data_IF_310427153462
#
_entry.id   IF_310427153462
#
_cell.length_a   1.000
_cell.length_b   1.000
_cell.length_c   1.000
_cell.angle_alpha   90.00
_cell.angle_beta   90.00
_cell.angle_gamma   90.00
#
_symmetry.space_group_name_H-M   'P 1'
#
loop_
_entity.id
_entity.type
_entity.pdbx_description
1 polymer ?
#
# COMPACT_ATOMS: atom_id res chain seq x y z
N UNK A 1 -67.42 -13.74 -54.65
CA UNK A 1 -67.37 -13.76 -53.67
C UNK A 1 -65.71 -13.94 -52.33
N UNK A 2 -65.21 -12.96 -52.62
CA UNK A 2 -64.10 -13.10 -52.09
C UNK A 2 -63.67 -12.93 -50.64
N UNK A 3 -63.10 -13.11 -49.32
CA UNK A 3 -63.02 -12.72 -47.99
C UNK A 3 -61.89 -12.30 -48.01
N UNK A 4 -61.55 -11.19 -47.68
CA UNK A 4 -60.33 -10.66 -47.31
C UNK A 4 -60.29 -10.96 -45.54
N UNK A 5 -59.06 -11.72 -45.33
CA UNK A 5 -58.69 -11.66 -43.80
C UNK A 5 -57.87 -10.32 -43.57
N UNK A 6 -58.14 -9.43 -42.29
CA UNK A 6 -57.50 -8.56 -41.59
C UNK A 6 -56.46 -9.47 -40.79
N UNK A 7 -55.77 -8.99 -41.23
CA UNK A 7 -54.09 -9.49 -40.21
C UNK A 7 -54.04 -7.92 -38.94
N UNK A 8 -54.15 -8.13 -37.65
CA UNK A 8 -53.67 -7.43 -36.77
C UNK A 8 -52.07 -7.11 -36.51
N UNK A 9 -51.55 -6.68 -37.07
CA UNK A 9 -49.91 -6.25 -36.46
C UNK A 9 -50.18 -5.37 -35.32
N UNK A 10 -49.57 -6.61 -34.50
CA UNK A 10 -49.27 -5.75 -32.57
C UNK A 10 -48.01 -5.61 -32.70
N UNK A 11 -47.75 -4.19 -32.90
CA UNK A 11 -46.43 -3.35 -32.76
C UNK A 11 -46.06 -3.59 -31.25
N UNK A 12 -45.14 -4.29 -30.75
CA UNK A 12 -44.20 -4.26 -29.90
C UNK A 12 -43.21 -3.11 -29.42
N UNK A 13 -43.45 -1.71 -28.99
CA UNK A 13 -42.88 -0.73 -28.58
C UNK A 13 -41.55 -1.26 -27.79
N UNK A 14 -40.83 -2.01 -28.17
CA UNK A 14 -39.20 -2.10 -27.07
C UNK A 14 -38.99 -0.48 -26.40
N UNK A 15 -39.07 -0.50 -25.31
CA UNK A 15 -38.58 0.51 -25.03
C UNK A 15 -36.87 0.04 -24.56
N UNK A 16 -36.17 0.94 -25.84
CA UNK A 16 -34.60 0.96 -25.12
C UNK A 16 -34.28 1.21 -24.12
N UNK A 17 -34.14 0.85 -23.10
CA UNK A 17 -33.18 1.29 -21.99
C UNK A 17 -31.68 1.85 -21.93
N UNK A 18 -31.80 2.94 -22.60
CA UNK A 18 -30.42 3.35 -22.70
C UNK A 18 -29.57 3.34 -21.48
N UNK A 19 -28.89 2.60 -21.23
CA UNK A 19 -28.07 2.22 -20.14
C UNK A 19 -26.78 3.82 -19.98
N UNK A 20 -27.06 4.52 -19.69
CA UNK A 20 -26.25 5.42 -19.14
C UNK A 20 -25.10 4.91 -18.72
N UNK A 21 -23.97 4.59 -19.09
CA UNK A 21 -22.75 4.03 -18.46
C UNK A 21 -22.27 5.40 -17.97
N UNK A 22 -22.55 5.86 -16.74
CA UNK A 22 -21.38 6.60 -15.97
C UNK A 22 -20.25 6.72 -15.92
N UNK A 23 -19.68 7.43 -17.24
CA UNK A 23 -18.67 7.45 -16.99
C UNK A 23 -17.98 8.57 -16.14
N UNK A 24 -18.10 8.17 -14.47
CA UNK A 24 -17.02 8.36 -13.94
C UNK A 24 -15.58 7.55 -14.03
N UNK A 25 -14.69 8.57 -14.36
CA UNK A 25 -13.10 7.80 -14.53
C UNK A 25 -12.79 7.09 -13.22
N UNK A 26 -12.63 5.83 -13.67
CA UNK A 26 -12.42 4.45 -12.46
C UNK A 26 -11.49 5.28 -11.83
N UNK A 27 -11.96 5.90 -10.06
CA UNK A 27 -11.48 6.16 -9.22
C UNK A 27 -10.68 4.99 -8.70
N UNK A 28 -8.91 5.22 -8.87
CA UNK A 28 -7.99 4.50 -8.77
C UNK A 28 -7.51 4.66 -7.32
N UNK A 29 -7.00 3.36 -6.45
CA UNK A 29 -6.36 3.75 -4.85
C UNK A 29 -5.23 4.49 -5.30
N UNK A 30 -4.33 5.21 -4.44
CA UNK A 30 -3.75 6.17 -4.61
C UNK A 30 -2.48 6.28 -3.04
N UNK A 31 -1.29 6.86 -3.82
CA UNK A 31 -0.25 6.28 -2.50
C UNK A 31 0.27 7.89 -2.76
N UNK A 32 0.32 8.35 -1.37
CA UNK A 32 0.89 9.55 -0.95
C UNK A 32 2.43 9.64 -0.02
N UNK A 33 3.20 10.17 -0.37
CA UNK A 33 4.38 10.26 0.24
C UNK A 33 4.60 10.92 1.70
N UNK A 34 4.89 11.21 2.43
CA UNK A 34 5.17 11.74 3.68
C UNK A 34 6.56 12.16 3.80
N UNK A 35 7.69 11.13 3.34
CA UNK A 35 8.75 11.05 3.47
C UNK A 35 9.17 10.04 4.78
N UNK A 36 10.69 9.65 4.42
CA UNK A 36 10.84 8.91 5.82
C UNK A 36 10.60 7.13 5.38
N UNK A 37 10.14 6.80 6.31
CA UNK A 37 9.40 5.39 6.63
C UNK A 37 7.63 5.75 6.24
N UNK A 38 7.31 6.75 6.24
CA UNK A 38 6.13 7.20 6.06
C UNK A 38 5.03 7.43 5.02
N UNK A 39 4.11 6.80 4.89
CA UNK A 39 3.52 7.29 3.56
C UNK A 39 1.92 6.85 3.60
N UNK A 40 0.58 7.55 3.18
CA UNK A 40 -0.49 7.04 3.09
C UNK A 40 -1.14 7.02 1.74
N UNK A 41 -2.51 4.81 1.60
CA UNK A 41 -2.74 5.12 1.08
C UNK A 41 -4.00 5.87 0.60
N UNK A 42 -4.42 5.71 -0.07
CA UNK A 42 -6.25 6.21 -0.45
C UNK A 42 -6.75 5.58 -1.03
N UNK A 43 -8.25 4.89 -0.92
CA UNK A 43 -8.42 3.91 -1.36
C UNK A 43 -9.65 4.61 -2.57
N UNK A 44 -10.49 3.81 -3.71
CA UNK A 44 -11.11 4.41 -4.45
C UNK A 44 -12.25 4.79 -4.03
N UNK A 45 -12.76 4.32 -3.19
CA UNK A 45 -13.85 4.76 -2.24
C UNK A 45 -13.68 5.74 -0.72
N UNK A 46 -12.28 5.96 -0.95
CA UNK A 46 -12.24 6.81 0.12
C UNK A 46 -11.51 6.18 1.69
N UNK A 47 -11.53 5.37 1.74
CA UNK A 47 -10.62 4.84 2.65
C UNK A 47 -9.61 5.32 3.01
N UNK A 48 -8.89 5.67 4.20
CA UNK A 48 -7.40 6.21 4.40
C UNK A 48 -6.43 5.49 5.13
N UNK A 49 -5.07 4.83 4.66
CA UNK A 49 -4.70 4.34 5.23
C UNK A 49 -3.48 5.11 5.66
N UNK A 50 -2.79 5.27 6.78
CA UNK A 50 -1.41 5.59 7.40
C UNK A 50 -0.31 4.15 7.62
N UNK A 51 0.85 4.28 6.93
CA UNK A 51 1.77 3.29 7.36
C UNK A 51 3.03 4.20 7.92
N UNK A 52 3.73 3.90 9.47
CA UNK A 52 4.66 4.52 9.92
C UNK A 52 4.65 6.11 10.17
N UNK A 53 3.93 6.53 10.70
CA UNK A 53 3.60 8.18 11.11
C UNK A 53 4.77 8.19 11.40
N UNK A 54 5.49 9.62 11.17
CA UNK A 54 6.81 9.96 11.61
C UNK A 54 6.88 11.42 11.49
N UNK A 55 7.31 12.11 10.01
CA UNK A 55 7.36 13.37 9.75
C UNK A 55 6.78 14.11 8.59
N UNK A 56 7.07 14.93 8.14
CA UNK A 56 6.30 15.53 6.62
C UNK A 56 5.37 16.14 7.02
N UNK A 57 4.55 16.25 5.76
CA UNK A 57 3.20 16.72 5.83
C UNK A 57 2.18 15.89 5.26
N UNK A 58 1.06 16.21 5.40
CA UNK A 58 -0.69 15.29 4.78
C UNK A 58 -0.95 14.06 5.84
N UNK A 59 -0.84 14.80 7.33
CA UNK A 59 -1.46 13.69 8.16
C UNK A 59 -3.04 14.24 8.77
N UNK A 60 -3.03 15.84 8.37
CA UNK A 60 -4.66 15.81 8.50
C UNK A 60 -5.60 15.60 7.52
N UNK A 61 -5.44 14.51 6.69
CA UNK A 61 -7.08 13.66 6.09
C UNK A 61 -7.53 12.29 7.34
N UNK A 62 -8.50 12.49 7.64
CA UNK A 62 -8.95 11.61 8.59
C UNK A 62 -9.08 10.29 8.26
N UNK A 63 -7.88 9.46 8.82
CA UNK A 63 -7.63 7.90 8.58
C UNK A 63 -8.73 7.03 9.11
N UNK A 64 -8.89 6.01 8.79
CA UNK A 64 -9.87 5.07 9.05
C UNK A 64 -8.58 3.62 9.97
N UNK A 65 -7.66 3.45 8.75
CA UNK A 65 -6.49 2.60 9.50
C UNK A 65 -5.24 3.37 9.94
N UNK A 66 -4.30 2.52 10.84
CA UNK A 66 -2.93 3.37 11.18
C UNK A 66 -2.01 2.33 11.08
N UNK A 67 -0.92 1.64 10.74
CA UNK A 67 -0.54 0.98 10.72
C UNK A 67 1.14 1.29 10.79
N UNK A 68 1.74 0.61 12.12
CA UNK A 68 2.96 0.95 12.59
C UNK A 68 3.57 -0.52 12.93
N UNK A 69 4.74 -0.50 12.12
CA UNK A 69 6.01 -1.59 11.77
C UNK A 69 6.26 -2.14 13.09
N UNK A 70 6.76 -1.23 13.77
CA UNK A 70 7.61 -1.77 15.09
C UNK A 70 7.69 -0.18 15.90
N UNK A 71 8.05 0.50 17.07
CA UNK A 71 8.10 1.06 18.05
C UNK A 71 9.15 2.07 17.90
N UNK A 72 10.22 2.35 16.81
CA UNK A 72 10.97 3.39 17.23
C UNK A 72 10.42 3.93 16.75
N UNK A 73 10.87 5.81 17.20
CA UNK A 73 10.45 7.25 17.33
C UNK A 73 9.94 7.74 15.80
N UNK A 74 10.75 7.40 14.58
CA UNK A 74 10.44 7.48 13.27
C UNK A 74 9.81 6.67 12.87
N UNK A 75 8.43 5.80 13.49
CA UNK A 75 8.15 5.29 12.43
C UNK A 75 6.44 5.09 13.48
N UNK A 76 6.27 5.24 14.67
CA UNK A 76 5.27 5.51 15.85
C UNK A 76 4.78 6.61 16.07
N UNK A 77 4.54 7.64 15.24
CA UNK A 77 3.83 8.88 15.77
C UNK A 77 2.34 8.86 15.29
N UNK A 78 2.01 8.24 15.52
CA UNK A 78 0.44 8.03 15.36
C UNK A 78 -0.61 9.26 16.00
N UNK A 79 -0.25 9.70 16.87
CA UNK A 79 -0.78 11.38 17.11
C UNK A 79 -0.73 12.38 16.33
N UNK A 80 0.02 12.34 15.15
CA UNK A 80 -0.04 13.34 14.22
C UNK A 80 -0.79 13.36 13.26
N UNK A 81 -1.55 11.86 13.08
CA UNK A 81 -2.39 11.48 12.34
C UNK A 81 -4.52 11.83 12.87
N UNK A 82 -4.38 12.73 11.85
CA UNK A 82 -6.35 12.81 11.76
C UNK A 82 -6.68 11.79 11.73
N UNK A 83 -8.26 11.67 12.85
CA UNK A 83 -8.85 10.15 13.01
C UNK A 83 -10.10 10.46 12.59
N UNK A 84 -10.72 9.31 11.40
CA UNK A 84 -12.09 9.06 11.98
C UNK A 84 -12.58 8.30 13.15
N UNK A 85 -13.93 8.78 13.34
CA UNK A 85 -14.49 7.92 14.71
C UNK A 85 -14.41 6.37 14.10
N UNK A 86 -13.91 5.24 14.87
CA UNK A 86 -13.37 4.55 14.84
C UNK A 86 -12.49 3.74 14.17
N UNK A 87 -11.47 4.81 13.55
CA UNK A 87 -10.26 4.21 13.11
C UNK A 87 -9.35 3.75 13.80
N UNK A 88 -8.72 2.41 13.39
CA UNK A 88 -8.04 1.52 13.99
C UNK A 88 -6.61 1.66 14.19
N UNK A 89 -6.07 1.47 14.62
CA UNK A 89 -3.99 1.23 15.32
C UNK A 89 -4.02 -0.25 15.10
N UNK A 90 -3.53 -0.44 14.24
CA UNK A 90 -2.75 -2.00 14.24
C UNK A 90 -1.40 -1.58 13.94
N UNK A 91 -0.65 -2.30 15.66
CA UNK A 91 0.91 -1.95 15.79
C UNK A 91 1.52 -3.51 15.81
N UNK A 92 2.93 -3.25 15.68
CA UNK A 92 3.44 -4.35 15.88
C UNK A 92 2.60 -5.52 16.68
N UNK A 93 2.46 -5.31 18.01
CA UNK A 93 1.78 -5.74 19.07
C UNK A 93 0.67 -6.41 19.13
N UNK A 94 0.15 -5.99 18.05
CA UNK A 94 -0.99 -6.71 17.43
C UNK A 94 -0.84 -8.17 16.11
N UNK A 95 -0.01 -7.60 15.20
CA UNK A 95 0.29 -7.86 14.32
C UNK A 95 1.36 -8.95 14.38
N UNK A 96 2.19 -8.94 15.33
CA UNK A 96 3.10 -10.25 15.78
C UNK A 96 2.10 -10.56 17.47
N UNK A 97 1.90 -11.68 17.30
CA UNK A 97 1.57 -12.16 18.37
C UNK A 97 1.82 -13.48 19.02
N UNK A 98 2.32 -13.61 20.15
CA UNK A 98 3.11 -15.17 20.40
C UNK A 98 4.10 -15.82 19.16
N UNK A 99 4.55 -15.10 18.10
CA UNK A 99 5.52 -15.21 17.30
C UNK A 99 4.40 -15.82 16.11
N UNK A 100 3.33 -15.38 15.97
CA UNK A 100 2.52 -15.72 14.64
C UNK A 100 2.09 -14.40 14.18
N UNK A 101 2.36 -14.05 13.06
CA UNK A 101 1.84 -13.65 11.88
C UNK A 101 0.29 -13.25 11.56
N UNK A 102 -0.64 -12.38 12.01
CA UNK A 102 -1.54 -11.66 12.15
C UNK A 102 -2.11 -11.21 11.06
N UNK A 103 -3.19 -11.57 10.05
CA UNK A 103 -4.13 -11.40 9.00
C UNK A 103 -5.43 -10.41 9.97
N UNK A 104 -5.75 -9.22 9.22
CA UNK A 104 -6.60 -8.49 9.64
C UNK A 104 -7.97 -7.98 8.31
N UNK A 105 -9.01 -7.80 8.43
CA UNK A 105 -9.98 -7.52 7.20
C UNK A 105 -10.66 -6.63 7.86
N UNK A 106 -10.29 -5.51 7.36
CA UNK A 106 -11.22 -4.44 8.04
C UNK A 106 -11.96 -3.17 6.58
N UNK A 107 -13.33 -3.21 6.24
CA UNK A 107 -14.55 -2.84 5.94
C UNK A 107 -13.33 -3.04 4.36
N UNK A 108 -13.33 -4.35 4.11
CA UNK A 108 -12.73 -5.15 2.51
C UNK A 108 -11.42 -4.81 2.21
N UNK A 109 -10.50 -4.13 3.26
CA UNK A 109 -9.19 -3.92 2.91
C UNK A 109 -8.33 -4.91 3.97
N UNK A 110 -7.58 -5.60 3.09
CA UNK A 110 -6.81 -6.82 3.99
C UNK A 110 -5.53 -6.16 4.41
N UNK A 111 -5.24 -6.67 5.24
CA UNK A 111 -3.62 -6.83 5.77
C UNK A 111 -3.11 -7.87 6.39
N UNK A 112 -2.12 -8.28 6.00
CA UNK A 112 -0.98 -9.23 6.42
C UNK A 112 -0.10 -8.81 6.93
N UNK A 113 0.18 -9.17 7.87
CA UNK A 113 1.34 -8.66 8.60
C UNK A 113 2.96 -9.78 8.05
N UNK A 114 3.87 -9.66 7.92
CA UNK A 114 4.94 -10.22 7.85
C UNK A 114 6.53 -10.55 8.10
N UNK A 115 7.35 -11.18 8.00
CA UNK A 115 8.44 -10.58 8.59
C UNK A 115 9.34 -9.40 8.40
N UNK A 116 9.85 -8.60 9.21
CA UNK A 116 10.89 -7.71 9.07
C UNK A 116 11.95 -7.79 10.38
N UNK A 117 13.16 -7.97 10.07
CA UNK A 117 14.25 -7.76 10.90
C UNK A 117 15.69 -7.40 10.19
N UNK A 118 16.50 -6.77 11.12
CA UNK A 118 18.15 -7.18 10.95
C UNK A 118 18.53 -7.19 12.28
N UNK A 119 19.62 -6.52 11.95
CA UNK A 119 20.74 -6.60 13.07
C UNK A 119 20.42 -5.43 14.37
N UNK A 120 19.45 -4.37 14.00
CA UNK A 120 19.03 -3.60 14.49
C UNK A 120 17.45 -3.23 15.05
N UNK A 121 16.95 -4.30 14.48
CA UNK A 121 15.36 -4.71 14.55
C UNK A 121 15.36 -6.11 14.76
N UNK A 122 14.88 -6.63 16.40
CA UNK A 122 14.20 -7.90 16.93
C UNK A 122 12.95 -8.54 15.70
N UNK A 123 13.55 -9.85 15.24
CA UNK A 123 12.06 -10.48 14.53
C UNK A 123 10.85 -10.03 15.43
N UNK A 124 10.75 -10.27 16.98
CA UNK A 124 9.98 -10.69 18.02
C UNK A 124 9.08 -9.11 17.94
N UNK A 125 9.78 -7.95 17.38
CA UNK A 125 9.29 -6.65 17.78
C UNK A 125 8.89 -5.87 16.58
N UNK A 126 9.31 -6.54 15.19
CA UNK A 126 9.11 -5.79 13.75
C UNK A 126 8.24 -6.60 13.18
N UNK A 127 7.51 -5.97 12.50
CA UNK A 127 6.75 -6.31 10.97
C UNK A 127 7.03 -6.02 9.70
N UNK A 128 6.97 -5.86 8.80
CA UNK A 128 6.31 -5.68 7.36
C UNK A 128 4.61 -5.97 7.41
N UNK A 129 4.46 -5.08 6.17
CA UNK A 129 2.87 -5.76 5.93
C UNK A 129 2.55 -5.67 4.50
N UNK A 130 1.77 -6.68 3.93
CA UNK A 130 1.45 -6.25 2.63
C UNK A 130 0.16 -6.42 2.80
N UNK A 131 -0.72 -4.99 2.36
CA UNK A 131 -1.88 -4.36 2.11
C UNK A 131 -2.76 -4.72 0.95
N UNK A 132 -3.40 -5.51 0.40
CA UNK A 132 -4.84 -5.11 -0.44
C UNK A 132 -5.86 -3.97 -0.08
N UNK A 133 -5.65 -3.57 -1.39
CA UNK A 133 -6.35 -2.43 -1.20
C UNK A 133 -7.04 -2.35 -2.98
N UNK A 134 -8.86 -2.08 -2.99
CA UNK A 134 -8.84 -1.75 -4.61
C UNK A 134 -8.43 -2.88 -5.55
N UNK A 135 -8.14 -4.31 -4.80
CA UNK A 135 -7.69 -5.41 -5.35
C UNK A 135 -5.76 -5.11 -5.99
N UNK A 136 -5.22 -4.06 -5.49
CA UNK A 136 -3.67 -3.65 -5.56
C UNK A 136 -3.17 -4.24 -4.19
N UNK A 137 -2.29 -4.79 -4.30
CA UNK A 137 -1.21 -5.65 -3.10
C UNK A 137 -0.11 -5.22 -3.36
N UNK A 138 -0.17 -4.15 -1.82
CA UNK A 138 1.29 -3.36 -1.92
C UNK A 138 2.16 -3.98 -0.67
N UNK A 139 3.45 -4.39 -0.65
CA UNK A 139 4.24 -4.59 0.04
C UNK A 139 5.02 -3.55 0.75
N UNK A 140 4.31 -2.97 2.46
CA UNK A 140 5.42 -2.39 3.17
C UNK A 140 6.51 -2.76 4.05
N UNK A 141 7.74 -3.06 3.54
CA UNK A 141 9.28 -3.77 4.20
C UNK A 141 9.01 -3.00 5.99
N UNK A 142 8.52 -2.08 6.17
CA UNK A 142 9.14 -1.97 7.37
C UNK A 142 10.74 -1.39 7.79
N UNK A 143 11.27 -1.45 8.67
CA UNK A 143 12.27 -1.48 8.25
C UNK A 143 13.34 -2.76 8.79
N UNK A 144 14.23 -3.38 8.07
CA UNK A 144 14.07 -4.97 8.23
C UNK A 144 15.53 -4.98 6.75
N UNK A 145 16.12 -5.65 7.13
CA UNK A 145 16.71 -6.66 5.64
C UNK A 145 16.14 -7.48 4.74
N UNK A 146 17.47 -8.34 4.04
CA UNK A 146 16.37 -9.63 3.48
C UNK A 146 16.28 -10.24 4.55
N UNK A 147 14.34 -10.76 4.26
CA UNK A 147 14.35 -12.23 5.10
C UNK A 147 13.46 -12.81 4.12
N UNK A 148 13.05 -14.75 5.07
CA UNK A 148 13.14 -15.37 4.14
C UNK A 148 11.81 -15.60 3.91
N UNK A 149 11.04 -15.05 4.35
CA UNK A 149 9.68 -15.06 3.45
C UNK A 149 9.83 -13.87 1.98
N UNK A 150 10.68 -13.42 2.13
CA UNK A 150 10.81 -12.64 0.81
C UNK A 150 10.76 -13.50 -0.74
N UNK A 151 11.18 -14.48 -0.33
CA UNK A 151 11.75 -15.52 -1.80
C UNK A 151 10.23 -16.28 -1.84
N UNK A 152 9.22 -15.81 -0.95
CA UNK A 152 7.21 -16.73 -1.02
C UNK A 152 6.23 -15.24 -2.08
N UNK A 153 6.91 -13.99 -2.13
CA UNK A 153 6.34 -13.13 -2.36
C UNK A 153 6.16 -13.07 -4.17
N UNK A 154 6.83 -13.70 -4.85
CA UNK A 154 6.55 -13.32 -5.78
C UNK A 154 5.42 -14.38 -6.42
N UNK A 155 4.84 -15.34 -5.83
CA UNK A 155 3.84 -16.10 -5.91
C UNK A 155 2.61 -15.38 -5.69
N UNK A 156 2.63 -14.27 -4.69
CA UNK A 156 1.94 -13.08 -4.02
C UNK A 156 1.19 -12.50 -5.20
N UNK A 157 1.65 -12.26 -6.71
CA UNK A 157 1.51 -11.26 -7.11
C UNK A 157 1.26 -9.79 -7.23
N UNK A 158 2.56 -9.11 -6.45
CA UNK A 158 2.37 -7.91 -5.84
C UNK A 158 2.15 -6.93 -7.00
N UNK A 159 1.50 -5.54 -6.77
CA UNK A 159 1.52 -4.66 -7.73
C UNK A 159 2.93 -4.07 -7.51
N UNK A 160 3.07 -3.51 -5.95
CA UNK A 160 4.04 -2.77 -5.67
C UNK A 160 4.89 -3.21 -4.37
N UNK A 161 6.00 -3.01 -4.28
CA UNK A 161 7.40 -3.22 -3.20
C UNK A 161 8.00 -1.89 -2.98
N UNK A 162 7.43 -1.68 -1.63
CA UNK A 162 8.48 -0.23 -1.11
C UNK A 162 9.35 -0.51 -0.22
N UNK A 163 10.35 -0.72 -0.36
CA UNK A 163 11.48 -0.81 0.34
C UNK A 163 12.13 0.23 0.91
N UNK A 164 13.15 -0.45 2.26
CA UNK A 164 13.76 0.83 2.89
C UNK A 164 15.38 0.43 1.92
N UNK A 165 16.39 1.75 2.52
CA UNK A 165 17.49 1.37 1.30
C UNK A 165 18.88 2.64 2.54
N UNK A 166 18.52 2.69 4.03
CA UNK A 166 19.63 3.74 4.00
C UNK A 166 20.96 3.12 4.43
N UNK A 167 20.82 1.89 4.23
CA UNK A 167 22.61 1.38 4.55
C UNK A 167 23.25 1.00 6.09
N UNK A 168 22.08 1.96 6.70
CA UNK A 168 23.18 2.12 8.08
C UNK A 168 21.93 1.48 9.18
N UNK A 169 21.43 1.70 9.36
CA UNK A 169 19.92 1.15 9.85
C UNK A 169 19.22 -0.17 9.64
N UNK A 170 19.02 0.05 8.65
CA UNK A 170 18.46 -1.14 7.63
C UNK A 170 19.12 -1.79 6.25
N UNK A 171 18.71 -2.59 5.51
CA UNK A 171 19.27 -2.80 4.22
C UNK A 171 20.05 -1.51 3.12
N UNK A 172 20.63 -1.72 2.73
CA UNK A 172 21.31 -0.98 1.78
C UNK A 172 20.82 -0.67 0.69
N UNK A 173 21.04 -0.34 -0.70
CA UNK A 173 19.97 0.50 -1.77
C UNK A 173 20.60 -1.54 -2.40
N UNK A 174 21.76 -1.99 -3.03
CA UNK A 174 22.36 -3.28 -3.27
C UNK A 174 21.40 -3.87 -2.54
N UNK A 175 21.03 -4.51 -1.83
CA UNK A 175 20.47 -5.19 -0.91
C UNK A 175 18.99 -5.30 -1.06
N UNK A 176 18.64 -4.20 -1.01
CA UNK A 176 17.09 -3.56 -1.67
C UNK A 176 16.65 -3.75 -3.09
N UNK A 177 17.88 -4.18 -3.93
CA UNK A 177 17.49 -4.03 -5.40
C UNK A 177 17.78 -5.35 -4.81
N UNK A 178 18.30 -6.70 -4.54
CA UNK A 178 18.59 -7.71 -4.74
C UNK A 178 16.94 -8.18 -3.89
N UNK A 179 16.55 -7.66 -2.69
CA UNK A 179 15.24 -7.95 -2.30
C UNK A 179 14.16 -7.73 -3.78
N UNK A 180 14.36 -6.92 -4.33
CA UNK A 180 13.16 -6.27 -4.83
C UNK A 180 12.98 -7.20 -6.55
N UNK A 181 14.41 -7.65 -6.63
CA UNK A 181 14.31 -8.55 -7.73
C UNK A 181 13.67 -10.31 -7.02
N UNK A 182 13.70 -10.46 -5.71
CA UNK A 182 13.23 -11.32 -5.07
C UNK A 182 12.08 -11.31 -5.21
N UNK A 183 11.28 -10.71 -4.58
CA UNK A 183 10.40 -10.28 -4.44
C UNK A 183 9.12 -10.18 -5.93
N UNK A 184 9.96 -9.70 -6.79
CA UNK A 184 9.05 -9.45 -8.26
C UNK A 184 8.07 -8.54 -8.31
N UNK A 185 7.99 -7.73 -7.60
CA UNK A 185 6.55 -6.79 -7.46
C UNK A 185 6.57 -5.73 -9.27
N UNK A 186 5.41 -6.19 -9.74
CA UNK A 186 5.11 -5.05 -10.89
C UNK A 186 6.22 -3.77 -10.70
N UNK A 187 5.57 -2.99 -9.71
CA UNK A 187 6.75 -1.89 -9.57
C UNK A 187 7.43 -2.04 -7.97
N UNK A 188 8.28 -1.09 -8.20
CA UNK A 188 9.23 -1.13 -6.70
C UNK A 188 9.53 0.68 -6.46
N UNK A 189 8.98 1.31 -5.53
CA UNK A 189 9.60 2.24 -4.44
C UNK A 189 10.52 2.43 -3.78
N UNK A 190 11.53 2.93 -3.21
CA UNK A 190 13.00 3.29 -2.24
C UNK A 190 12.15 3.80 -1.58
N UNK A 191 11.49 3.98 0.06
CA UNK A 191 11.84 5.11 0.73
C UNK A 191 13.38 4.83 1.90
N UNK A 192 12.87 6.28 3.05
CA UNK A 192 13.84 5.54 4.12
C UNK A 192 15.39 5.42 3.84
N UNK A 193 15.85 6.69 2.91
CA UNK A 193 16.85 6.13 1.77
C UNK A 193 18.40 7.11 2.94
N UNK A 194 17.91 7.06 3.84
CA UNK A 194 19.20 8.39 4.50
C UNK A 194 18.62 8.31 6.39
N UNK A 195 19.43 8.38 7.00
CA UNK A 195 18.88 8.12 8.38
C UNK A 195 18.75 9.91 8.67
N UNK A 196 17.15 10.17 9.17
CA UNK A 196 16.98 11.16 9.78
C UNK A 196 16.62 12.35 9.35
N UNK A 197 16.74 12.27 7.67
CA UNK A 197 16.18 12.72 6.52
C UNK A 197 14.62 12.06 5.91
N UNK A 198 14.33 13.08 5.83
CA UNK A 198 12.64 12.54 4.80
C UNK A 198 13.08 12.14 3.12
N UNK A 199 13.71 12.78 2.81
CA UNK A 199 13.84 12.01 1.55
C UNK A 199 15.59 12.34 1.16
N UNK A 200 16.54 11.47 0.20
CA UNK A 200 17.42 11.95 -0.39
C UNK A 200 17.22 11.47 -1.85
N UNK A 201 16.85 12.29 -2.95
CA UNK A 201 16.67 11.84 -4.47
C UNK A 201 17.91 11.18 -5.19
N UNK A 202 19.19 12.12 -4.74
CA UNK A 202 20.11 11.38 -5.52
C UNK A 202 20.53 10.00 -5.12
N UNK A 203 20.48 9.41 -3.81
CA UNK A 203 20.68 7.97 -3.33
C UNK A 203 19.53 7.70 -4.24
N UNK A 204 18.16 7.96 -4.24
CA UNK A 204 17.20 6.90 -4.49
C UNK A 204 17.18 6.73 -6.13
N UNK A 205 17.89 7.48 -6.77
CA UNK A 205 18.29 7.76 -8.24
C UNK A 205 19.15 6.60 -8.39
N UNK A 206 20.26 6.65 -7.06
CA UNK A 206 21.25 5.37 -7.71
C UNK A 206 20.41 3.91 -7.72
N UNK A 207 19.37 3.62 -6.87
CA UNK A 207 18.80 2.22 -6.28
C UNK A 207 18.44 1.57 -7.70
N UNK A 208 19.20 0.44 -8.35
CA UNK A 208 19.08 -0.47 -9.27
C UNK A 208 18.07 -1.19 -9.01
N UNK A 209 16.79 -0.99 -9.26
CA UNK A 209 15.59 -2.25 -8.93
C UNK A 209 15.05 -1.68 -10.46
N UNK A 210 14.08 -3.46 -10.56
CA UNK A 210 13.34 -3.08 -11.88
C UNK A 210 12.16 -2.62 -12.04
N UNK A 211 11.74 -1.85 -12.90
CA UNK A 211 10.52 -1.05 -12.54
C UNK A 211 10.34 0.03 -11.33
N UNK A 212 11.83 0.52 -11.04
CA UNK A 212 11.57 1.60 -9.99
C UNK A 212 10.79 2.84 -10.18
N UNK A 213 10.34 3.10 -9.20
CA UNK A 213 9.54 4.11 -9.14
C UNK A 213 9.65 4.92 -8.24
N UNK A 214 10.21 6.89 -7.98
CA UNK A 214 10.70 7.36 -7.37
C UNK A 214 9.67 8.29 -7.32
N UNK A 215 9.02 8.27 -5.80
CA UNK A 215 8.47 9.61 -5.52
C UNK A 215 8.99 10.43 -4.63
N UNK A 216 8.85 11.55 -4.41
CA UNK A 216 9.38 12.26 -3.24
C UNK A 216 8.22 13.22 -2.12
N UNK A 217 8.61 13.69 -1.36
CA UNK A 217 7.45 13.77 -0.20
C UNK A 217 7.00 14.91 -0.59
N UNK A 218 5.45 14.59 -0.23
CA UNK A 218 4.11 15.60 -0.39
C UNK A 218 3.85 15.45 -2.36
N UNK A 219 4.14 14.16 -2.48
CA UNK A 219 3.23 13.62 -4.10
C UNK A 219 2.70 12.57 -3.73
N UNK A 220 2.02 12.73 -4.81
CA UNK A 220 0.79 11.29 -4.84
C UNK A 220 0.87 10.87 -6.32
N UNK A 221 0.85 9.27 -6.17
CA UNK A 221 0.93 8.06 -7.07
C UNK A 221 -0.80 7.99 -7.36
N UNK A 222 -1.45 7.42 -8.45
CA UNK A 222 -1.80 6.45 -8.91
C UNK A 222 -1.68 5.27 -8.83
N UNK A 223 -2.09 4.29 -7.59
CA UNK A 223 -1.92 2.90 -8.23
C UNK A 223 -2.28 2.22 -8.79
#
# INVERSE_FOLDING_TARGET
MRVFFLQRLCGFYGMMFVNKYFLGGLRMAKLFYQGHGSFRITSSSGQVIYVDPYAGEGYDVPGDIILVSHQHGDHNQVQLCARKPGCRVISNVEALEGGRYNTFNIDGIVIEAVQAYNKNHDPKECVGFIITVDGIKIYACGDTSKTEDMSTFASKELDYAILCGDGFYNMGLEEAAECARLISAKNNIIIHVKPGELFDRELAEKWDAPNNVIIEPNQEISL
#
